data_IF_236239754517
#
_entry.id   IF_236239754517
#
_cell.length_a   1.000
_cell.length_b   1.000
_cell.length_c   1.000
_cell.angle_alpha   90.00
_cell.angle_beta   90.00
_cell.angle_gamma   90.00
#
_symmetry.space_group_name_H-M   'P 1'
#
loop_
_entity.id
_entity.type
_entity.pdbx_description
1 polymer ?
#
# COMPACT_ATOMS: atom_id res chain seq x y z
N UNK A 1 -4.06 12.46 4.09
CA UNK A 1 -3.60 12.10 2.78
C UNK A 1 -5.24 11.13 2.43
N UNK A 2 -5.37 10.14 1.02
CA UNK A 2 -6.13 9.62 0.79
C UNK A 2 -5.72 8.41 1.70
N UNK A 3 -6.86 7.46 1.84
CA UNK A 3 -6.77 6.41 2.47
C UNK A 3 -6.44 5.10 1.75
N UNK A 4 -6.59 5.16 0.68
CA UNK A 4 -6.80 3.72 -0.68
C UNK A 4 -6.13 5.04 -2.06
N UNK A 5 -5.66 4.38 -2.75
CA UNK A 5 -5.29 4.62 -4.06
C UNK A 5 -5.14 3.31 -5.14
N UNK A 6 -6.24 3.35 -6.14
CA UNK A 6 -6.36 2.03 -6.69
C UNK A 6 -5.14 2.52 -7.69
N UNK A 7 -4.26 1.23 -8.00
CA UNK A 7 -3.54 1.50 -9.27
C UNK A 7 -4.28 0.62 -10.33
N UNK A 8 -4.91 1.16 -11.30
CA UNK A 8 -5.18 0.73 -12.58
C UNK A 8 -4.58 1.36 -13.56
N UNK A 9 -3.96 2.66 -13.69
CA UNK A 9 -3.28 2.97 -14.85
C UNK A 9 -2.24 2.05 -15.46
N UNK A 10 -1.61 1.70 -16.08
CA UNK A 10 -0.27 1.10 -16.12
C UNK A 10 0.71 1.65 -16.55
N UNK A 11 0.65 3.49 -16.48
CA UNK A 11 1.77 4.17 -16.84
C UNK A 11 2.19 4.39 -15.27
N UNK A 12 0.55 4.74 -14.46
CA UNK A 12 1.51 4.97 -12.99
C UNK A 12 1.79 3.55 -12.31
N UNK A 13 1.25 2.34 -12.35
CA UNK A 13 1.99 0.81 -12.01
C UNK A 13 3.50 1.03 -12.60
N UNK A 14 3.31 1.03 -13.78
CA UNK A 14 5.19 0.76 -14.41
C UNK A 14 5.83 2.03 -13.65
N UNK A 15 5.98 3.01 -13.15
CA UNK A 15 6.68 3.32 -11.71
C UNK A 15 6.87 2.78 -10.56
N UNK A 16 6.00 2.00 -10.10
CA UNK A 16 5.86 1.45 -8.81
C UNK A 16 6.38 0.15 -8.75
N UNK A 17 6.74 -0.34 -10.68
CA UNK A 17 7.67 -1.55 -10.03
C UNK A 17 8.49 -1.60 -9.37
N UNK A 18 9.08 -0.48 -9.63
CA UNK A 18 10.94 0.08 -8.67
C UNK A 18 10.32 0.02 -7.17
N UNK A 19 11.15 -1.22 -6.62
CA UNK A 19 11.09 -1.27 -5.13
C UNK A 19 11.16 0.16 -4.64
N UNK A 20 12.32 0.79 -4.86
CA UNK A 20 12.99 2.10 -4.05
C UNK A 20 11.72 3.04 -4.11
N UNK A 21 11.03 3.18 -4.95
CA UNK A 21 9.63 3.78 -5.31
C UNK A 21 8.81 3.44 -4.13
N UNK A 22 8.54 2.27 -4.44
CA UNK A 22 7.85 2.00 -3.13
C UNK A 22 8.27 2.02 -1.53
N UNK A 23 9.47 1.96 -1.61
CA UNK A 23 9.95 2.48 -0.15
C UNK A 23 9.66 3.88 -0.30
N UNK A 24 9.99 4.80 -0.43
CA UNK A 24 9.64 6.07 -0.47
C UNK A 24 8.30 6.31 -0.05
N UNK A 25 7.06 6.07 -0.64
CA UNK A 25 5.78 5.89 -0.59
C UNK A 25 5.59 5.19 0.80
N UNK A 26 6.41 4.28 1.64
CA UNK A 26 6.11 4.02 2.81
C UNK A 26 6.54 4.53 3.94
N UNK A 27 7.85 4.94 3.34
CA UNK A 27 8.24 6.00 4.77
C UNK A 27 7.04 7.63 4.78
N UNK A 28 6.96 7.97 3.54
CA UNK A 28 5.94 9.13 3.36
C UNK A 28 4.18 9.13 3.74
N UNK A 29 4.00 7.59 3.95
CA UNK A 29 2.53 7.76 4.35
C UNK A 29 2.98 7.85 6.11
N UNK A 30 3.92 7.06 6.69
CA UNK A 30 3.87 7.11 8.13
C UNK A 30 3.95 8.72 8.70
N UNK A 31 5.09 9.35 7.70
CA UNK A 31 5.01 10.81 8.11
C UNK A 31 5.30 11.69 6.79
N UNK A 32 5.20 13.00 7.03
CA UNK A 32 6.10 14.05 6.12
C UNK A 32 7.21 14.42 6.30
N UNK A 33 8.39 14.49 5.26
CA UNK A 33 10.41 14.38 5.18
C UNK A 33 10.24 15.42 4.32
N UNK A 34 11.59 15.80 4.14
CA UNK A 34 11.97 16.27 3.12
C UNK A 34 13.06 15.40 2.78
N UNK A 35 13.42 15.61 1.26
CA UNK A 35 14.44 15.20 0.58
C UNK A 35 15.40 14.85 1.13
N UNK A 36 16.25 15.41 2.09
CA UNK A 36 17.75 14.94 2.49
C UNK A 36 17.12 14.38 3.74
N UNK A 37 16.22 14.29 4.40
CA UNK A 37 15.84 13.68 5.74
C UNK A 37 15.08 12.22 4.80
N UNK A 38 14.44 11.90 3.42
CA UNK A 38 14.77 10.87 2.79
C UNK A 38 15.66 9.54 2.20
N UNK A 39 16.63 10.76 1.73
CA UNK A 39 17.84 10.31 1.23
C UNK A 39 18.80 9.47 2.01
N UNK A 40 19.16 10.02 3.56
CA UNK A 40 19.63 9.54 4.86
C UNK A 40 18.60 7.89 5.07
N UNK A 41 17.21 8.28 5.28
CA UNK A 41 16.69 6.92 6.13
C UNK A 41 17.31 6.04 4.87
N UNK A 42 17.03 6.64 3.49
CA UNK A 42 17.34 4.89 2.87
C UNK A 42 18.57 4.92 1.76
N UNK A 43 19.27 5.22 2.70
CA UNK A 43 20.94 5.58 2.31
C UNK A 43 20.79 6.00 0.50
N UNK A 44 20.50 6.90 0.26
CA UNK A 44 20.49 7.38 -1.55
C UNK A 44 21.28 8.47 -1.34
N UNK A 45 22.04 8.63 -2.39
CA UNK A 45 22.53 9.95 -2.97
C UNK A 45 21.56 10.90 -2.88
N UNK A 46 21.34 12.16 -3.13
CA UNK A 46 20.71 13.16 -2.92
C UNK A 46 19.80 13.41 -4.82
N UNK A 47 21.05 13.10 -5.84
CA UNK A 47 20.65 13.61 -7.40
C UNK A 47 19.82 11.66 -7.39
N UNK A 48 19.85 10.56 -6.82
CA UNK A 48 18.94 9.32 -7.06
C UNK A 48 17.94 9.37 -6.52
N UNK A 49 17.92 9.97 -5.47
CA UNK A 49 16.46 10.13 -4.62
C UNK A 49 15.80 11.58 -5.52
N UNK A 50 16.39 12.36 -5.78
CA UNK A 50 15.22 13.87 -6.85
C UNK A 50 15.09 12.80 -8.27
N UNK A 51 15.64 11.66 -8.74
CA UNK A 51 15.69 11.17 -9.90
C UNK A 51 13.86 10.32 -9.50
N UNK A 52 14.07 9.95 -8.35
CA UNK A 52 12.87 8.90 -7.71
C UNK A 52 11.44 9.74 -7.77
N UNK A 53 11.89 10.75 -6.56
CA UNK A 53 10.86 12.01 -6.68
C UNK A 53 10.24 12.50 -7.12
N UNK A 54 10.81 12.76 -8.59
CA UNK A 54 10.49 13.71 -10.00
C UNK A 54 9.54 13.02 -10.81
N UNK A 55 9.31 11.62 -10.71
CA UNK A 55 9.08 10.54 -11.32
C UNK A 55 7.58 10.14 -10.47
N UNK A 56 7.74 9.79 -8.75
CA UNK A 56 6.77 10.16 -8.00
C UNK A 56 5.97 11.07 -8.16
N UNK A 57 6.11 12.26 -7.79
CA UNK A 57 5.73 13.40 -7.98
C UNK A 57 4.72 13.92 -9.58
N UNK A 58 5.47 13.06 -10.95
CA UNK A 58 5.31 13.45 -12.27
C UNK A 58 3.44 12.69 -12.43
N UNK A 59 3.16 12.21 -11.11
CA UNK A 59 2.11 11.17 -11.38
C UNK A 59 1.23 11.24 -9.78
N UNK A 60 1.31 12.77 -9.63
CA UNK A 60 0.50 12.71 -8.61
C UNK A 60 0.65 11.86 -7.12
N UNK A 61 1.36 11.36 -7.13
CA UNK A 61 1.87 10.06 -5.89
C UNK A 61 2.95 10.65 -4.37
N UNK A 62 3.17 11.68 -5.05
CA UNK A 62 3.84 12.71 -3.99
C UNK A 62 2.88 13.72 -3.60
N UNK A 63 3.13 14.29 -2.68
CA UNK A 63 2.37 15.78 -2.47
C UNK A 63 3.23 16.11 -1.82
N UNK A 64 3.20 17.97 -1.67
CA UNK A 64 3.93 18.86 -0.95
C UNK A 64 3.19 18.86 0.18
N UNK A 65 3.20 18.86 1.78
CA UNK A 65 2.12 19.22 2.18
C UNK A 65 2.30 20.42 3.64
N UNK A 66 3.47 21.04 3.15
CA UNK A 66 4.31 21.95 3.99
C UNK A 66 5.49 22.56 3.24
N UNK A 67 5.16 23.62 3.48
CA UNK A 67 6.93 24.85 3.75
C UNK A 67 7.53 25.36 4.50
N UNK A 68 8.43 25.48 5.60
CA UNK A 68 8.93 26.01 6.42
C UNK A 68 10.87 26.50 5.59
N UNK A 69 10.65 27.91 6.50
CA UNK A 69 12.03 28.40 6.50
C UNK A 69 12.83 28.28 7.91
N UNK A 70 13.76 27.55 7.65
CA UNK A 70 14.76 27.33 8.62
C UNK A 70 15.34 28.52 9.35
N UNK A 71 16.14 28.89 9.88
CA UNK A 71 17.05 29.41 10.72
C UNK A 71 17.82 30.34 9.65
N UNK A 72 18.58 29.83 8.64
CA UNK A 72 19.27 30.19 7.72
C UNK A 72 18.60 31.04 6.44
N UNK A 73 17.28 31.02 6.74
CA UNK A 73 16.78 31.47 5.40
C UNK A 73 16.37 30.16 3.90
N UNK A 74 16.53 28.93 4.61
CA UNK A 74 16.99 27.79 4.22
C UNK A 74 15.36 27.25 3.16
N UNK A 75 14.20 27.51 2.73
CA UNK A 75 12.97 26.70 2.51
C UNK A 75 13.08 25.36 2.29
N UNK A 76 12.82 24.76 3.56
CA UNK A 76 12.80 23.30 3.44
C UNK A 76 11.13 22.67 2.88
N UNK A 77 11.11 22.02 1.86
CA UNK A 77 9.95 21.15 1.22
C UNK A 77 9.80 19.85 1.86
N UNK A 78 8.43 19.74 2.73
CA UNK A 78 7.75 18.75 3.45
C UNK A 78 6.91 17.55 2.18
N UNK A 79 7.04 15.96 2.13
CA UNK A 79 6.81 15.99 1.31
C UNK A 79 5.84 14.38 2.08
N UNK A 80 4.64 14.37 1.17
CA UNK A 80 3.92 13.08 1.46
C UNK A 80 3.55 12.38 0.91
N UNK A 81 2.96 10.86 0.90
CA UNK A 81 2.81 10.27 0.09
C UNK A 81 0.65 10.75 0.20
N UNK A 82 0.50 9.96 -1.53
CA UNK A 82 -0.58 10.64 -1.59
C UNK A 82 -1.70 9.68 -1.16
N UNK A 83 -1.57 8.92 -0.81
CA UNK A 83 -2.30 7.59 0.19
C UNK A 83 -1.53 6.68 0.77
N UNK A 84 -2.14 6.57 2.00
CA UNK A 84 -2.10 5.41 2.63
C UNK A 84 -1.58 3.71 2.21
N UNK A 85 -2.80 3.12 1.46
CA UNK A 85 -2.45 1.97 0.93
C UNK A 85 -2.35 2.02 -0.55
N UNK A 86 -1.39 1.66 -1.25
CA UNK A 86 -1.62 1.52 -2.58
C UNK A 86 -2.02 0.03 -2.49
N UNK A 87 -3.27 -0.25 -3.85
CA UNK A 87 -3.80 -1.47 -4.29
C UNK A 87 -3.78 -1.58 -5.50
N UNK A 88 -3.33 -2.99 -6.00
CA UNK A 88 -3.05 -2.73 -7.39
C UNK A 88 -3.94 -4.01 -8.05
N UNK A 89 -4.53 -3.41 -8.91
CA UNK A 89 -5.69 -3.94 -9.68
C UNK A 89 -4.83 -4.60 -10.64
N UNK A 90 -4.45 -6.13 -10.60
CA UNK A 90 -4.05 -6.54 -11.59
C UNK A 90 -4.58 -7.49 -12.51
N UNK A 91 -5.77 -7.35 -12.58
CA UNK A 91 -6.98 -7.58 -13.32
C UNK A 91 -7.04 -6.51 -14.52
N UNK A 92 -6.71 -5.66 -14.47
CA UNK A 92 -6.98 -4.25 -15.38
C UNK A 92 -5.42 -3.93 -15.81
N UNK A 93 -4.85 -4.72 -15.68
CA UNK A 93 -3.29 -4.14 -16.17
C UNK A 93 -2.95 -5.44 -16.92
N UNK A 94 -1.51 -4.74 -17.73
CA UNK A 94 -1.56 -5.59 -18.96
C UNK A 94 -0.55 -6.79 -18.60
N UNK A 95 -0.41 -7.98 -18.37
CA UNK A 95 0.21 -9.29 -18.03
C UNK A 95 1.79 -8.98 -17.76
N UNK A 96 2.28 -8.50 -18.70
CA UNK A 96 4.22 -8.11 -18.14
C UNK A 96 4.16 -7.16 -17.35
N UNK A 97 3.03 -6.04 -16.74
CA UNK A 97 3.50 -5.44 -15.62
C UNK A 97 2.52 -5.96 -14.51
N UNK A 98 1.66 -6.59 -14.81
CA UNK A 98 0.62 -7.39 -13.54
C UNK A 98 1.84 -7.97 -13.09
N UNK A 99 2.84 -8.99 -13.57
CA UNK A 99 3.44 -9.50 -12.94
C UNK A 99 4.54 -9.45 -11.77
N UNK A 100 4.88 -7.83 -11.87
CA UNK A 100 5.89 -7.28 -10.97
C UNK A 100 4.89 -7.62 -9.56
N UNK A 101 3.61 -7.40 -9.30
CA UNK A 101 2.78 -7.17 -8.48
C UNK A 101 2.42 -7.82 -7.76
N UNK A 102 1.97 -8.91 -8.82
CA UNK A 102 1.39 -10.34 -8.29
C UNK A 102 1.97 -11.20 -6.72
N UNK A 103 3.13 -10.92 -7.07
CA UNK A 103 3.81 -12.01 -5.47
C UNK A 103 3.79 -10.31 -4.58
N UNK A 104 3.72 -9.24 -4.53
CA UNK A 104 3.32 -8.40 -3.25
C UNK A 104 2.32 -8.59 -3.12
N UNK A 105 1.53 -8.32 -4.00
CA UNK A 105 -0.08 -8.35 -3.42
C UNK A 105 -0.26 -9.93 -2.63
N UNK A 106 0.20 -11.03 -2.95
CA UNK A 106 0.23 -12.28 -2.22
C UNK A 106 0.44 -12.24 -1.30
N UNK A 107 1.97 -11.81 -1.26
CA UNK A 107 2.37 -11.92 0.33
C UNK A 107 1.73 -11.42 1.24
N UNK A 108 1.11 -10.22 0.90
CA UNK A 108 0.58 -9.10 1.68
C UNK A 108 -0.66 -9.79 2.17
N UNK A 109 -1.10 -10.49 1.13
CA UNK A 109 -2.69 -10.70 1.71
C UNK A 109 -2.28 -12.37 2.52
N UNK A 110 -1.18 -13.10 2.50
CA UNK A 110 -0.81 -13.81 3.24
C UNK A 110 -0.19 -13.30 4.48
N UNK A 111 0.22 -12.02 4.61
CA UNK A 111 0.85 -11.52 5.95
C UNK A 111 -0.63 -11.42 7.19
N UNK A 112 -1.30 -10.70 6.11
CA UNK A 112 -2.76 -10.49 7.20
C UNK A 112 -3.50 -11.44 7.29
N UNK A 113 -3.64 -12.50 6.92
CA UNK A 113 -4.45 -13.64 7.20
C UNK A 113 -3.35 -14.27 8.27
N UNK A 114 -2.33 -14.16 7.70
CA UNK A 114 -1.07 -15.00 9.27
C UNK A 114 -1.23 -14.09 10.89
N UNK A 115 -0.98 -12.50 10.83
CA UNK A 115 -1.26 -11.72 11.69
C UNK A 115 -2.84 -12.15 12.30
N UNK A 116 -4.08 -12.29 11.55
CA UNK A 116 -5.61 -12.20 11.95
C UNK A 116 -5.62 -13.18 12.84
N UNK A 117 -4.84 -14.81 12.20
CA UNK A 117 -5.14 -15.63 12.91
C UNK A 117 -4.29 -15.96 14.80
N UNK A 118 -3.36 -15.30 14.49
CA UNK A 118 -2.62 -14.59 15.82
C UNK A 118 -3.44 -13.59 16.52
N UNK A 119 -3.84 -12.80 16.44
CA UNK A 119 -4.73 -12.04 17.16
C UNK A 119 -6.33 -12.38 17.40
N UNK A 120 -6.61 -12.79 16.66
CA UNK A 120 -8.06 -13.44 16.89
C UNK A 120 -8.64 -14.57 18.12
N UNK A 121 -7.48 -14.91 18.70
CA UNK A 121 -7.78 -15.71 19.66
C UNK A 121 -8.84 -16.51 19.54
N UNK A 122 -9.45 -16.74 18.86
CA UNK A 122 -10.85 -17.12 18.34
C UNK A 122 -10.61 -18.35 17.89
N UNK A 123 -11.23 -19.60 18.05
CA UNK A 123 -11.68 -20.86 18.00
C UNK A 123 -11.93 -20.49 16.11
N UNK A 124 -12.22 -19.44 15.61
CA UNK A 124 -12.70 -19.32 13.95
C UNK A 124 -11.54 -19.75 13.25
N UNK A 125 -10.22 -19.17 13.53
CA UNK A 125 -8.96 -19.60 12.78
C UNK A 125 -7.98 -20.63 12.79
N UNK A 126 -8.65 -21.70 14.10
CA UNK A 126 -7.74 -22.61 14.13
C UNK A 126 -8.35 -23.84 13.08
N UNK A 127 -8.36 -23.48 11.67
CA UNK A 127 -8.39 -24.33 10.63
C UNK A 127 -7.17 -24.61 9.71
N UNK A 128 -7.15 -25.90 10.14
CA UNK A 128 -5.61 -26.60 10.07
C UNK A 128 -5.77 -26.53 8.21
N UNK A 129 -5.43 -25.24 7.70
CA UNK A 129 -5.24 -24.41 6.32
C UNK A 129 -4.03 -25.98 5.86
N UNK A 130 -3.88 -26.39 4.38
CA UNK A 130 -3.31 -26.46 3.85
C UNK A 130 -2.44 -25.58 2.86
N UNK A 131 -1.32 -25.43 2.27
CA UNK A 131 -0.61 -24.04 2.01
C UNK A 131 -1.28 -23.76 1.01
N UNK A 132 -1.77 -24.37 0.04
CA UNK A 132 -2.95 -24.26 -1.14
C UNK A 132 -3.79 -23.80 -1.06
N UNK A 133 -4.98 -24.37 0.05
CA UNK A 133 -5.75 -23.24 0.85
C UNK A 133 -5.44 -22.03 1.16
N UNK A 134 -4.36 -21.28 1.70
CA UNK A 134 -4.23 -20.07 1.93
C UNK A 134 -3.63 -19.51 0.78
N UNK A 135 -3.38 -19.89 -0.42
CA UNK A 135 -2.98 -19.32 -1.90
C UNK A 135 -4.23 -19.16 -2.18
N UNK A 136 -5.08 -19.33 -2.20
CA UNK A 136 -6.78 -19.49 -2.41
C UNK A 136 -7.19 -18.40 -1.84
N UNK A 137 -6.95 -18.35 -0.50
CA UNK A 137 -7.52 -17.60 -0.10
C UNK A 137 -6.83 -16.01 0.22
N UNK A 138 -5.58 -15.96 -0.21
CA UNK A 138 -4.86 -15.13 0.11
C UNK A 138 -5.25 -14.20 -1.36
N UNK A 139 -5.06 -15.22 -2.48
CA UNK A 139 -5.78 -14.68 -3.83
C UNK A 139 -7.89 -14.01 -3.71
N UNK A 140 -8.23 -14.43 -3.12
CA UNK A 140 -10.08 -14.00 -2.99
C UNK A 140 -9.67 -12.48 -1.98
N UNK A 141 -8.78 -12.22 -0.87
CA UNK A 141 -8.20 -11.41 -0.30
C UNK A 141 -7.76 -10.18 -0.95
N UNK A 142 -6.48 -10.73 -1.77
CA UNK A 142 -6.09 -9.82 -2.94
C UNK A 142 -7.51 -9.08 -3.91
N UNK A 143 -8.05 -10.08 -4.33
CA UNK A 143 -9.76 -9.08 -5.33
C UNK A 143 -10.47 -8.82 -4.60
N UNK A 144 -10.61 -9.05 -3.39
CA UNK A 144 -11.63 -8.30 -2.61
C UNK A 144 -11.17 -7.12 -2.03
N UNK A 145 -9.96 -6.74 -1.97
CA UNK A 145 -8.55 -5.72 -1.41
C UNK A 145 -9.20 -4.47 -2.57
N UNK A 146 -9.49 -4.64 -3.77
CA UNK A 146 -9.81 -3.60 -5.10
C UNK A 146 -11.26 -3.47 -4.74
N UNK A 147 -12.11 -4.26 -4.27
CA UNK A 147 -13.32 -3.80 -4.17
C UNK A 147 -14.00 -3.05 -3.53
N UNK A 148 -13.17 -3.54 -2.02
CA UNK A 148 -13.35 -3.10 -0.74
C UNK A 148 -13.18 -1.58 -0.54
N UNK A 149 -11.72 -1.23 -1.59
CA UNK A 149 -10.56 -0.11 -1.33
C UNK A 149 -11.61 1.21 -2.46
N UNK A 150 -12.28 0.46 -3.10
CA UNK A 150 -13.10 1.72 -3.85
C UNK A 150 -14.03 2.22 -3.11
N UNK A 151 -14.32 1.43 -2.01
CA UNK A 151 -15.00 2.54 -1.31
C UNK A 151 -14.50 3.36 -0.39
N UNK A 152 -13.18 3.54 -0.07
CA UNK A 152 -12.16 4.29 0.81
C UNK A 152 -10.76 5.00 -0.17
N UNK A 153 -11.63 5.49 -1.33
CA UNK A 153 -10.57 5.97 -2.42
C UNK A 153 -10.55 7.82 -1.90
N UNK A 154 -12.21 7.57 -1.47
CA UNK A 154 -12.27 9.27 -1.35
C UNK A 154 -12.37 9.71 0.33
N UNK A 155 -12.22 8.35 0.86
CA UNK A 155 -11.83 8.86 2.91
C UNK A 155 -10.06 9.45 2.60
N UNK A 156 -10.21 10.17 4.09
CA UNK A 156 -8.92 10.95 4.12
C UNK A 156 -8.58 10.29 5.34
N UNK A 157 -7.21 10.33 5.90
CA UNK A 157 -6.77 9.86 6.96
C UNK A 157 -5.70 10.69 7.01
N UNK A 158 -5.49 10.40 8.82
CA UNK A 158 -3.86 11.16 9.24
C UNK A 158 -2.58 10.27 8.94
N UNK A 159 -1.58 10.86 8.92
CA UNK A 159 -0.23 10.20 9.01
C UNK A 159 0.02 9.61 9.90
N UNK A 160 0.42 7.79 9.53
CA UNK A 160 0.53 7.13 10.97
C UNK A 160 -0.41 6.39 11.10
N UNK A 161 -1.71 6.66 11.00
CA UNK A 161 -3.14 6.27 11.29
C UNK A 161 -3.61 4.81 10.45
N UNK A 162 -3.21 3.65 10.54
CA UNK A 162 -3.08 2.58 10.42
C UNK A 162 -4.75 2.05 10.83
N UNK A 163 -6.14 2.43 11.69
CA UNK A 163 -7.33 1.77 11.91
C UNK A 163 -7.84 1.88 10.90
N UNK A 164 -7.80 2.77 9.96
CA UNK A 164 -8.64 2.31 8.65
C UNK A 164 -8.41 1.47 7.69
N UNK A 165 -6.93 0.74 7.74
CA UNK A 165 -6.46 0.08 6.81
C UNK A 165 -6.28 -1.38 7.08
N UNK A 166 -6.61 -1.21 8.49
CA UNK A 166 -6.89 -2.34 9.91
C UNK A 166 -8.58 -3.24 9.44
N UNK A 167 -9.64 -1.79 9.24
CA UNK A 167 -10.82 -1.86 9.04
C UNK A 167 -10.93 -2.68 7.36
N UNK A 168 -10.01 -2.03 6.27
CA UNK A 168 -10.15 -3.10 4.82
C UNK A 168 -9.85 -4.01 5.04
N UNK A 169 -8.49 -4.34 6.08
CA UNK A 169 -8.40 -5.80 5.96
C UNK A 169 -9.47 -6.99 7.11
N UNK A 170 -9.91 -6.65 7.85
CA UNK A 170 -10.95 -6.98 8.24
C UNK A 170 -12.07 -7.64 7.34
N UNK A 171 -12.40 -6.34 6.46
CA UNK A 171 -13.79 -6.73 5.26
C UNK A 171 -13.39 -7.69 4.57
N UNK A 172 -12.28 -7.46 4.03
CA UNK A 172 -11.75 -8.42 2.81
C UNK A 172 -11.48 -10.06 3.72
N UNK A 173 -11.13 -9.96 4.65
CA UNK A 173 -11.01 -11.57 5.61
C UNK A 173 -12.65 -12.07 5.97
N UNK A 174 -13.13 -11.28 6.55
CA UNK A 174 -14.88 -11.44 6.84
C UNK A 174 -15.48 -11.92 5.80
N UNK A 175 -15.40 -11.55 4.76
CA UNK A 175 -15.62 -11.54 3.31
C UNK A 175 -15.43 -12.84 2.21
N UNK A 176 -14.12 -12.94 2.56
CA UNK A 176 -13.38 -14.20 2.10
C UNK A 176 -13.69 -15.08 2.96
N UNK A 177 -13.87 -15.37 3.90
CA UNK A 177 -14.13 -16.87 4.50
C UNK A 177 -15.69 -17.23 5.02
N UNK A 178 -16.91 -16.05 4.82
CA UNK A 178 -17.83 -16.11 4.70
C UNK A 178 -18.35 -16.87 3.31
N UNK A 179 -17.55 -16.53 1.65
CA UNK A 179 -18.03 -17.08 1.44
C UNK A 179 -17.59 -18.47 0.95
N UNK A 180 -16.77 -19.00 1.61
CA UNK A 180 -16.58 -20.65 1.92
C UNK A 180 -17.30 -21.07 2.69
N UNK A 181 -18.06 -20.44 3.44
CA UNK A 181 -18.67 -21.19 4.44
C UNK A 181 -20.69 -21.40 3.61
N UNK A 182 -20.67 -20.86 2.64
CA UNK A 182 -21.69 -20.86 2.00
C UNK A 182 -21.88 -22.15 0.76
N UNK A 183 -20.41 -22.35 0.28
CA UNK A 183 -20.08 -22.94 -0.58
C UNK A 183 -19.87 -24.68 0.12
N UNK A 184 -20.43 -24.93 1.13
CA UNK A 184 -20.17 -26.29 1.31
C UNK A 184 -21.92 -26.71 1.74
#
# INVERSE_FOLDING_TARGET
MKAVYIVNDPKVAGILVDPMRRAILDLLRQRPMTQARLANELGLSAPSLSFHMKRLRAKRLVIVVKREIEKHRIMQTFFASAAYLFVYDLESMPKNIARYFYPVSLERARSILSASSVFSGSERFNIDYTCVEINKLAEDVSRLLVKVGKHYQNKEVEYGDEKVIIDIYKRCINSAISKKQVAI
#
